data_IF_568630378665
#
_entry.id   IF_568630378665
#
_cell.length_a   1.000
_cell.length_b   1.000
_cell.length_c   1.000
_cell.angle_alpha   90.00
_cell.angle_beta   90.00
_cell.angle_gamma   90.00
#
_symmetry.space_group_name_H-M   'P 1'
#
loop_
_entity.id
_entity.type
_entity.pdbx_description
1 polymer ?
#
# COMPACT_ATOMS: atom_id res chain seq x y z
N UNK A 1 -14.80 -3.89 47.74
CA UNK A 1 -13.79 -3.76 46.64
C UNK A 1 -13.53 -4.85 45.95
N UNK A 2 -13.92 -5.47 44.55
CA UNK A 2 -13.37 -6.10 43.63
C UNK A 2 -13.12 -6.10 42.29
N UNK A 3 -11.80 -6.46 42.34
CA UNK A 3 -10.78 -6.15 40.98
C UNK A 3 -10.85 -7.35 40.03
N UNK A 4 -11.86 -6.51 39.05
CA UNK A 4 -12.09 -7.91 37.71
C UNK A 4 -10.79 -7.34 37.01
N UNK A 5 -9.65 -8.24 36.90
CA UNK A 5 -8.71 -8.10 36.38
C UNK A 5 -8.98 -8.29 34.41
N UNK A 6 -8.69 -7.22 33.97
CA UNK A 6 -8.09 -7.09 32.78
C UNK A 6 -7.58 -7.84 32.02
N UNK A 7 -7.77 -9.06 31.78
CA UNK A 7 -6.69 -10.25 30.72
C UNK A 7 -6.90 -9.37 29.42
N UNK A 8 -5.58 -8.98 28.84
CA UNK A 8 -5.38 -8.42 27.43
C UNK A 8 -4.39 -9.31 27.12
N UNK A 9 -5.44 -10.36 26.19
CA UNK A 9 -4.80 -11.56 25.29
C UNK A 9 -3.69 -10.78 24.43
N UNK A 10 -2.05 -10.72 24.64
CA UNK A 10 -1.51 -10.08 23.41
C UNK A 10 -1.24 -11.86 22.72
N UNK A 11 -1.78 -11.30 21.36
CA UNK A 11 -1.94 -12.54 20.06
C UNK A 11 -0.57 -12.39 19.57
N UNK A 12 0.34 -12.90 19.78
CA UNK A 12 2.01 -12.71 19.17
C UNK A 12 1.68 -13.41 17.77
N UNK A 13 1.66 -12.60 17.01
CA UNK A 13 1.36 -12.65 15.09
C UNK A 13 2.81 -13.18 15.06
N UNK A 14 2.97 -14.73 14.92
CA UNK A 14 4.18 -15.50 14.47
C UNK A 14 4.18 -15.18 12.83
N UNK A 15 4.42 -14.59 12.24
CA UNK A 15 5.21 -14.31 10.85
C UNK A 15 5.91 -14.86 10.39
N UNK A 16 5.28 -16.25 9.58
CA UNK A 16 6.51 -17.49 9.18
C UNK A 16 7.11 -16.47 7.85
N UNK A 17 8.75 -16.78 8.53
CA UNK A 17 9.64 -16.03 7.36
C UNK A 17 9.88 -17.21 6.36
N UNK A 18 8.95 -17.07 5.42
CA UNK A 18 8.90 -18.20 4.44
C UNK A 18 9.79 -16.89 3.27
N UNK A 19 10.46 -17.84 2.51
CA UNK A 19 11.25 -16.56 1.24
C UNK A 19 9.98 -16.11 0.54
N UNK A 20 10.23 -14.94 -0.15
CA UNK A 20 9.65 -13.59 -0.58
C UNK A 20 9.14 -14.66 -1.72
N UNK A 21 9.82 -15.36 -2.41
CA UNK A 21 9.09 -16.29 -3.94
C UNK A 21 8.51 -17.34 -3.44
N UNK A 22 7.37 -17.90 -2.45
CA UNK A 22 6.93 -18.76 -2.42
C UNK A 22 6.09 -18.08 -1.00
N UNK A 23 5.53 -16.94 -0.93
CA UNK A 23 4.13 -16.54 -0.59
C UNK A 23 3.10 -16.61 -1.47
N UNK A 24 2.18 -17.62 -0.71
CA UNK A 24 0.81 -17.59 -1.69
C UNK A 24 0.13 -16.29 -1.96
N UNK A 25 -0.93 -16.13 -3.17
CA UNK A 25 -1.77 -15.05 -3.38
C UNK A 25 -2.23 -14.25 -1.76
N UNK A 26 -2.78 -15.68 -1.38
CA UNK A 26 -3.56 -15.78 0.06
C UNK A 26 -2.88 -14.97 1.32
N UNK A 27 -1.54 -15.19 1.37
CA UNK A 27 -0.76 -14.41 2.67
C UNK A 27 -0.48 -12.91 2.39
N UNK A 28 -0.03 -12.53 0.92
CA UNK A 28 0.00 -11.85 0.69
C UNK A 28 -1.13 -10.28 0.91
N UNK A 29 -2.17 -10.42 0.39
CA UNK A 29 -3.18 -10.16 0.89
C UNK A 29 -3.28 -9.79 1.81
N UNK A 30 -3.64 -11.01 2.91
CA UNK A 30 -3.37 -10.36 5.03
C UNK A 30 -2.49 -9.76 4.98
N UNK A 31 -1.26 -9.72 4.62
CA UNK A 31 0.07 -8.96 5.04
C UNK A 31 -0.76 -7.81 4.32
N UNK A 32 -0.89 -7.50 3.39
CA UNK A 32 -0.82 -6.09 2.92
C UNK A 32 -2.18 -5.46 3.97
N UNK A 33 -3.20 -6.10 4.10
CA UNK A 33 -4.31 -5.10 4.66
C UNK A 33 -3.63 -5.36 5.70
N UNK A 34 -2.71 -5.87 6.78
CA UNK A 34 -2.21 -5.34 7.90
C UNK A 34 -0.99 -4.31 7.88
N UNK A 35 -0.25 -4.09 7.05
CA UNK A 35 0.83 -3.13 6.59
C UNK A 35 -0.08 -1.73 6.30
N UNK A 36 -1.21 -2.04 5.37
CA UNK A 36 -2.53 -0.53 4.92
C UNK A 36 -2.66 0.18 6.52
N UNK A 37 -3.48 -1.27 7.29
CA UNK A 37 -4.01 -1.21 8.84
C UNK A 37 -2.59 0.35 9.52
N UNK A 38 -1.37 -0.61 9.70
CA UNK A 38 0.21 0.31 10.40
C UNK A 38 -0.30 1.69 9.52
N UNK A 39 0.31 1.50 8.43
CA UNK A 39 0.58 2.82 7.74
C UNK A 39 -0.52 4.03 7.56
N UNK A 40 -1.85 3.45 8.15
CA UNK A 40 -2.56 4.56 8.31
C UNK A 40 -2.74 4.93 9.75
N UNK A 41 -2.69 3.99 10.58
CA UNK A 41 -1.85 4.51 12.03
C UNK A 41 -0.68 5.45 12.03
N UNK A 42 0.02 5.30 11.34
CA UNK A 42 1.46 5.98 11.28
C UNK A 42 1.11 7.13 10.66
N UNK A 43 0.57 7.09 9.42
CA UNK A 43 0.33 8.20 9.03
C UNK A 43 -0.69 9.38 9.93
N UNK A 44 -1.76 8.95 10.68
CA UNK A 44 -2.05 9.60 11.97
C UNK A 44 -1.44 10.37 12.93
N UNK A 45 -0.59 9.39 13.46
CA UNK A 45 0.31 9.47 14.79
C UNK A 45 1.52 10.94 13.85
N UNK A 46 2.18 9.97 12.82
CA UNK A 46 2.97 11.49 12.56
C UNK A 46 2.63 12.23 11.40
N UNK A 47 1.05 12.29 12.19
CA UNK A 47 0.16 13.86 10.79
C UNK A 47 1.11 14.30 9.61
N UNK A 48 1.68 12.75 8.97
CA UNK A 48 2.28 12.54 7.38
C UNK A 48 2.16 11.65 6.61
N UNK A 49 1.54 12.88 5.23
CA UNK A 49 0.67 11.66 3.94
C UNK A 49 1.34 10.65 3.76
N UNK A 50 1.35 9.25 3.85
CA UNK A 50 1.59 7.76 3.04
C UNK A 50 1.07 7.65 1.96
N UNK A 51 2.26 7.13 1.23
CA UNK A 51 1.32 6.28 -0.22
C UNK A 51 1.69 4.92 -0.09
N UNK A 52 1.19 4.14 -1.15
CA UNK A 52 1.63 2.75 -1.29
C UNK A 52 1.68 2.89 -3.03
N UNK A 53 2.91 2.84 -3.37
CA UNK A 53 2.92 2.50 -4.58
C UNK A 53 2.98 0.81 -5.06
N UNK A 54 2.56 0.57 -6.14
CA UNK A 54 2.17 -0.81 -6.67
C UNK A 54 2.65 -0.73 -8.23
N UNK A 55 3.45 -2.02 -8.66
CA UNK A 55 4.35 -1.56 -9.93
C UNK A 55 4.54 -3.03 -10.18
N UNK A 56 5.01 -3.70 -11.63
CA UNK A 56 5.93 -4.77 -11.73
C UNK A 56 6.29 -5.50 -10.89
N UNK A 57 7.57 -5.10 -10.44
CA UNK A 57 8.06 -5.63 -9.08
C UNK A 57 7.49 -5.79 -7.65
N UNK A 58 6.86 -5.44 -7.56
CA UNK A 58 6.31 -5.15 -5.75
C UNK A 58 5.10 -4.24 -5.13
N UNK A 59 5.26 -4.03 -3.91
CA UNK A 59 4.64 -2.73 -4.00
C UNK A 59 5.54 -2.30 -2.77
N UNK A 60 5.80 -1.02 -2.76
CA UNK A 60 6.93 -0.08 -1.33
C UNK A 60 5.69 0.80 -0.93
N UNK A 61 5.72 1.37 0.41
CA UNK A 61 5.44 2.44 0.78
C UNK A 61 6.09 3.54 0.73
N UNK A 62 5.70 4.46 0.49
CA UNK A 62 6.36 6.18 -0.09
C UNK A 62 5.99 6.63 1.42
N UNK A 63 6.32 8.02 1.55
CA UNK A 63 6.24 8.95 2.67
C UNK A 63 6.29 10.85 1.84
N UNK A 64 5.63 11.50 2.19
CA UNK A 64 5.51 12.75 1.65
C UNK A 64 7.05 13.58 2.67
N UNK A 65 7.97 14.00 2.44
CA UNK A 65 8.87 15.01 3.04
C UNK A 65 9.88 14.91 2.31
N UNK A 66 9.57 16.61 2.57
CA UNK A 66 10.82 17.62 2.05
C UNK A 66 10.11 18.07 0.35
N UNK A 67 9.06 18.11 -0.08
CA UNK A 67 8.80 18.24 -1.22
C UNK A 67 8.23 17.04 -1.79
N UNK A 68 8.77 16.09 -1.84
CA UNK A 68 8.84 14.87 -2.22
C UNK A 68 8.73 13.16 -2.10
N UNK A 69 8.10 12.51 -2.99
CA UNK A 69 7.71 10.80 -2.11
C UNK A 69 9.04 10.50 -2.10
N UNK A 70 9.23 9.49 -0.91
CA UNK A 70 10.01 9.04 -0.27
C UNK A 70 10.00 7.82 0.30
N UNK A 71 10.61 6.31 -0.42
CA UNK A 71 10.48 5.30 0.24
C UNK A 71 10.42 5.42 1.40
N UNK A 72 9.60 4.72 2.44
CA UNK A 72 9.64 4.20 3.45
C UNK A 72 9.38 3.06 3.99
N UNK A 73 10.75 2.40 4.52
CA UNK A 73 11.08 1.28 4.96
C UNK A 73 11.12 1.48 6.36
N UNK A 74 9.86 1.63 7.35
CA UNK A 74 9.98 1.06 8.81
C UNK A 74 9.58 0.08 8.97
N UNK A 75 9.47 -0.18 10.33
CA UNK A 75 9.31 -1.78 10.73
C UNK A 75 7.85 -1.96 10.68
N UNK A 76 7.35 -2.59 9.69
CA UNK A 76 5.99 -2.83 9.54
C UNK A 76 5.85 -2.43 8.37
N UNK A 77 6.04 -1.51 7.24
CA UNK A 77 6.08 -1.33 6.14
C UNK A 77 7.38 -1.63 5.04
N UNK A 78 7.64 -2.65 5.16
CA UNK A 78 8.52 -3.34 4.31
C UNK A 78 8.12 -3.25 3.12
N UNK A 79 8.73 -2.94 1.86
CA UNK A 79 8.48 -3.83 0.41
C UNK A 79 9.02 -5.21 0.51
N UNK A 80 7.57 -5.51 -0.57
CA UNK A 80 7.06 -6.34 -0.82
C UNK A 80 7.16 -6.46 -2.16
N UNK A 81 8.53 -7.81 -2.47
CA UNK A 81 8.75 -8.08 -4.15
C UNK A 81 7.36 -9.16 -4.53
N UNK A 82 6.58 -9.29 -5.73
CA UNK A 82 6.45 -10.31 -6.57
C UNK A 82 6.81 -11.24 -6.65
N UNK A 83 6.40 -12.87 -6.61
CA UNK A 83 6.58 -14.02 -7.63
C UNK A 83 6.57 -13.82 -8.14
N UNK A 84 7.13 -14.51 -9.38
CA UNK A 84 7.57 -14.52 -10.96
C UNK A 84 6.13 -15.14 -11.61
N UNK A 85 5.03 -15.93 -10.46
CA UNK A 85 4.23 -16.87 -10.62
C UNK A 85 2.61 -15.90 -10.28
N UNK A 86 2.78 -14.82 -9.31
CA UNK A 86 1.99 -14.05 -8.90
C UNK A 86 1.37 -12.88 -10.08
N UNK A 87 0.12 -12.90 -10.24
CA UNK A 87 -0.20 -11.70 -11.19
C UNK A 87 -1.23 -10.94 -10.03
N UNK A 88 -1.70 -9.63 -10.40
CA UNK A 88 -2.09 -8.54 -9.89
C UNK A 88 -2.80 -7.88 -10.89
N UNK A 89 -3.98 -6.89 -10.12
CA UNK A 89 -5.19 -6.23 -10.89
C UNK A 89 -5.36 -5.55 -9.99
N UNK A 90 -5.12 -4.04 -10.23
CA UNK A 90 -4.70 -3.06 -9.17
C UNK A 90 -6.54 -1.95 -9.51
N UNK A 91 -7.46 -1.93 -8.97
CA UNK A 91 -8.33 -0.79 -9.60
C UNK A 91 -9.11 0.10 -8.45
N UNK A 92 -8.79 1.36 -8.79
CA UNK A 92 -9.20 2.46 -7.93
C UNK A 92 -10.22 2.67 -8.09
N UNK A 93 -11.11 3.05 -6.57
CA UNK A 93 -12.75 2.52 -6.34
C UNK A 93 -13.17 4.31 -6.65
N UNK A 94 -14.04 4.50 -7.68
CA UNK A 94 -14.43 5.69 -7.87
C UNK A 94 -15.16 6.29 -6.76
N UNK A 95 -15.00 7.49 -5.95
CA UNK A 95 -15.49 7.95 -4.79
C UNK A 95 -15.10 8.90 -3.96
N UNK A 96 -13.49 8.89 -4.08
CA UNK A 96 -12.50 9.34 -3.35
C UNK A 96 -11.81 10.32 -4.58
N UNK A 97 -12.49 11.58 -4.69
CA UNK A 97 -12.03 12.74 -5.50
C UNK A 97 -10.95 13.49 -5.63
N UNK A 98 -10.93 13.36 -3.94
CA UNK A 98 -9.26 14.61 -3.68
C UNK A 98 -8.33 13.63 -3.61
N UNK A 99 -8.31 12.72 -3.73
CA UNK A 99 -6.98 11.28 -3.72
C UNK A 99 -6.63 11.01 -5.24
N UNK A 100 -7.86 10.91 -6.03
CA UNK A 100 -7.73 10.55 -7.29
C UNK A 100 -7.71 11.68 -8.93
N UNK A 101 -8.17 13.15 -8.30
CA UNK A 101 -7.86 13.90 -9.52
C UNK A 101 -6.48 14.81 -8.96
N UNK A 102 -5.60 14.25 -10.33
CA UNK A 102 -4.52 15.04 -10.17
C UNK A 102 -4.13 16.23 -10.08
N UNK A 103 -4.98 16.74 -10.21
CA UNK A 103 -4.97 18.43 -10.00
C UNK A 103 -5.17 19.07 -8.76
N UNK A 104 -6.16 18.11 -7.78
CA UNK A 104 -6.02 18.04 -6.52
C UNK A 104 -5.28 17.66 -6.04
N UNK A 105 -4.07 16.51 -6.28
CA UNK A 105 -3.17 16.24 -5.38
C UNK A 105 -1.78 16.97 -5.67
N UNK A 106 -1.60 17.50 -7.19
CA UNK A 106 -0.68 18.83 -7.31
C UNK A 106 -0.86 19.72 -6.42
N UNK A 107 -2.15 20.26 -5.80
CA UNK A 107 -2.42 21.24 -5.40
C UNK A 107 -2.18 21.10 -4.22
N UNK A 108 -2.01 19.43 -3.42
CA UNK A 108 -2.03 19.08 -1.86
C UNK A 108 -0.04 18.93 -1.84
N UNK A 109 0.37 18.25 -3.04
CA UNK A 109 1.72 17.97 -3.05
C UNK A 109 2.12 18.61 -3.87
N UNK A 110 3.03 19.93 -4.09
CA UNK A 110 3.41 21.04 -4.81
C UNK A 110 4.88 20.86 -4.26
N UNK A 111 5.93 20.40 -5.20
CA UNK A 111 7.36 20.58 -4.78
C UNK A 111 7.37 21.97 -4.67
N UNK A 112 7.93 22.33 -3.52
CA UNK A 112 8.42 23.96 -3.75
C UNK A 112 9.08 24.52 -5.21
N UNK A 113 8.41 25.11 -5.38
CA UNK A 113 8.80 25.86 -6.57
C UNK A 113 10.07 27.06 -6.66
N UNK A 114 10.78 26.96 -5.15
CA UNK A 114 12.52 27.24 -5.01
C UNK A 114 12.91 26.20 -5.28
N UNK A 115 13.02 25.24 -6.00
CA UNK A 115 13.86 23.79 -6.50
C UNK A 115 13.98 23.98 -7.72
N UNK A 116 13.16 25.57 -8.27
CA UNK A 116 13.54 25.65 -9.86
C UNK A 116 15.05 26.19 -10.27
N UNK A 117 15.78 26.10 -8.73
CA UNK A 117 17.28 26.41 -9.92
C UNK A 117 18.32 25.35 -9.31
N UNK A 118 18.12 24.36 -8.93
CA UNK A 118 18.89 23.04 -9.42
C UNK A 118 19.46 22.02 -10.75
N UNK A 119 18.33 22.59 -11.26
CA UNK A 119 18.68 21.94 -12.86
C UNK A 119 19.17 21.99 -13.41
N UNK A 120 20.60 22.58 -13.28
CA UNK A 120 21.48 22.89 -14.17
C UNK A 120 23.15 21.63 -13.97
N UNK A 121 22.61 20.75 -15.23
CA UNK A 121 23.91 20.12 -15.86
C UNK A 121 24.20 18.74 -15.31
N UNK A 122 24.18 17.81 -15.90
CA UNK A 122 25.02 16.57 -16.64
C UNK A 122 24.83 15.59 -15.68
N UNK A 123 23.67 14.70 -16.05
CA UNK A 123 24.01 12.80 -16.78
C UNK A 123 23.26 12.44 -17.16
N UNK A 124 23.00 11.95 -18.50
CA UNK A 124 22.22 10.52 -19.02
C UNK A 124 22.30 9.49 -18.03
N UNK A 125 22.43 9.44 -16.55
CA UNK A 125 21.87 8.35 -15.79
C UNK A 125 19.92 8.39 -15.68
N UNK A 126 19.72 6.77 -16.84
CA UNK A 126 18.48 6.68 -16.26
C UNK A 126 17.39 7.50 -14.96
N UNK A 127 17.24 8.47 -15.32
CA UNK A 127 16.24 9.32 -14.08
C UNK A 127 15.51 8.39 -13.79
N UNK A 128 15.25 7.45 -12.81
CA UNK A 128 14.10 6.47 -12.43
C UNK A 128 12.97 7.68 -11.43
N UNK A 129 11.82 8.11 -12.30
CA UNK A 129 10.95 9.16 -11.48
C UNK A 129 11.09 8.99 -10.31
N UNK A 130 10.87 9.93 -9.50
CA UNK A 130 10.65 9.54 -8.12
C UNK A 130 9.22 8.58 -8.30
N UNK A 131 8.85 7.38 -7.35
CA UNK A 131 7.79 6.83 -6.90
C UNK A 131 6.57 7.51 -6.84
N UNK A 132 5.63 7.34 -7.76
CA UNK A 132 4.49 8.04 -7.31
C UNK A 132 3.36 7.25 -6.81
N UNK A 133 2.69 7.47 -5.66
CA UNK A 133 2.10 6.01 -4.98
C UNK A 133 0.61 6.52 -5.76
N UNK A 134 0.07 5.14 -6.11
CA UNK A 134 -1.55 4.69 -6.40
C UNK A 134 -2.28 5.38 -5.77
N UNK A 135 -2.21 4.57 -4.38
CA UNK A 135 -3.00 4.77 -3.40
C UNK A 135 -2.36 5.70 -2.08
N UNK A 136 -3.55 6.62 -1.82
CA UNK A 136 -2.76 7.63 -0.93
C UNK A 136 -3.31 7.02 0.54
N UNK A 137 -2.83 7.76 1.81
CA UNK A 137 -3.38 7.47 3.21
C UNK A 137 -3.08 8.70 3.47
N UNK A 138 -3.89 9.52 4.23
CA UNK A 138 -3.83 10.78 4.43
C UNK A 138 -3.72 10.76 6.50
N UNK A 139 -3.31 11.89 6.35
CA UNK A 139 -2.82 12.39 7.98
C UNK A 139 -4.08 12.14 8.65
N UNK A 140 -5.66 12.38 8.05
CA UNK A 140 -6.76 11.93 8.97
C UNK A 140 -6.81 10.63 8.68
N UNK A 141 -5.78 9.58 8.88
CA UNK A 141 -6.66 8.07 7.77
C UNK A 141 -7.75 8.18 6.84
N UNK A 142 -7.42 8.70 6.41
CA UNK A 142 -8.61 8.45 4.77
C UNK A 142 -7.85 8.52 3.99
N UNK A 143 -8.01 6.78 3.11
CA UNK A 143 -7.41 6.09 2.11
C UNK A 143 -8.44 6.34 1.17
N UNK A 144 -7.24 6.15 -0.17
CA UNK A 144 -8.19 5.99 -1.53
C UNK A 144 -8.51 4.83 -1.48
N UNK A 145 -10.03 4.81 -1.89
CA UNK A 145 -10.63 3.57 -2.38
C UNK A 145 -10.34 2.29 -3.16
N UNK A 146 -9.96 0.79 -2.98
CA UNK A 146 -9.40 0.72 -4.24
C UNK A 146 -9.88 -1.03 -4.02
N UNK A 147 -9.39 -1.74 -4.82
CA UNK A 147 -9.62 -3.20 -5.37
C UNK A 147 -7.91 -3.85 -5.92
N UNK A 148 -7.91 -4.76 -5.48
CA UNK A 148 -6.34 -5.24 -5.44
C UNK A 148 -6.58 -6.61 -5.45
N UNK A 149 -6.52 -6.83 -6.64
CA UNK A 149 -6.63 -9.11 -7.18
C UNK A 149 -5.32 -9.51 -7.04
N UNK A 150 -4.98 -10.58 -6.39
CA UNK A 150 -4.18 -11.33 -6.30
C UNK A 150 -3.86 -12.76 -6.89
N UNK A 151 -3.36 -13.29 -7.87
CA UNK A 151 -3.60 -14.41 -8.14
C UNK A 151 -2.43 -15.43 -8.39
N UNK A 152 -2.40 -16.22 -8.82
CA UNK A 152 -1.39 -17.43 -8.57
C UNK A 152 -1.52 -18.14 -10.09
N UNK A 153 -0.79 -17.66 -11.25
CA UNK A 153 -0.69 -18.29 -12.63
C UNK A 153 -0.32 -19.84 -12.64
N UNK A 154 0.39 -20.35 -12.15
CA UNK A 154 0.57 -21.63 -11.73
C UNK A 154 -0.52 -22.77 -11.06
N UNK A 155 -1.32 -22.35 -10.52
CA UNK A 155 -2.80 -23.03 -9.87
C UNK A 155 -3.63 -22.89 -10.58
N UNK A 156 -3.77 -23.86 -11.49
CA UNK A 156 -4.72 -24.10 -12.92
C UNK A 156 -6.36 -24.27 -11.94
N UNK A 157 -6.66 -24.14 -10.59
CA UNK A 157 -7.39 -24.58 -9.67
C UNK A 157 -7.36 -23.51 -8.56
N UNK A 158 -8.35 -22.89 -8.27
CA UNK A 158 -9.52 -22.33 -7.28
C UNK A 158 -8.95 -21.32 -5.47
N UNK A 159 -7.69 -20.64 -6.12
CA UNK A 159 -7.52 -19.16 -4.96
C UNK A 159 -7.03 -18.13 -5.61
N UNK A 160 -8.66 -17.17 -5.91
CA UNK A 160 -8.24 -16.38 -6.02
C UNK A 160 -8.40 -15.15 -4.80
N UNK A 161 -7.45 -14.56 -4.30
CA UNK A 161 -7.75 -13.59 -3.08
C UNK A 161 -8.25 -12.29 -3.84
N UNK A 162 -9.19 -11.06 -3.19
CA UNK A 162 -9.42 -9.67 -3.54
C UNK A 162 -8.97 -8.86 -2.18
N UNK A 163 -8.53 -7.73 -2.23
CA UNK A 163 -8.09 -7.22 -1.04
C UNK A 163 -8.89 -5.85 -1.67
N UNK A 164 -9.75 -5.32 -0.90
CA UNK A 164 -10.93 -4.44 -1.32
C UNK A 164 -10.47 -4.02 0.10
N UNK A 165 -10.71 -2.12 -0.45
CA UNK A 165 -10.96 -0.92 0.20
C UNK A 165 -12.11 -0.58 -0.21
N UNK A 166 -13.09 -0.34 -0.08
CA UNK A 166 -14.34 -0.29 -0.69
C UNK A 166 -14.86 1.58 -0.23
N UNK A 167 -14.37 1.82 1.56
CA UNK A 167 -14.42 2.73 2.33
C UNK A 167 -13.37 3.09 3.17
N UNK A 168 -12.39 4.33 2.96
CA UNK A 168 -11.48 4.74 3.06
C UNK A 168 -10.79 4.01 4.51
N UNK A 169 -12.07 3.69 5.36
CA UNK A 169 -11.54 2.81 7.09
C UNK A 169 -11.92 1.68 7.32
N UNK A 170 -12.25 0.88 6.12
CA UNK A 170 -12.33 -1.01 6.23
C UNK A 170 -12.09 -1.15 5.13
N UNK A 171 -10.78 -2.13 5.58
CA UNK A 171 -9.97 -2.85 4.41
C UNK A 171 -10.20 -4.48 4.51
N UNK A 172 -11.12 -4.91 3.45
CA UNK A 172 -11.63 -6.16 3.49
C UNK A 172 -10.82 -7.44 2.37
N UNK A 173 -10.42 -8.44 2.98
CA UNK A 173 -10.24 -9.93 2.00
C UNK A 173 -11.00 -10.54 1.87
N UNK A 174 -11.28 -11.06 0.61
CA UNK A 174 -12.34 -11.79 0.12
C UNK A 174 -11.72 -12.43 -0.50
N UNK A 175 -12.14 -14.03 -0.57
CA UNK A 175 -11.86 -14.72 -1.77
C UNK A 175 -12.87 -15.16 -2.72
N UNK A 176 -12.83 -14.99 -3.60
CA UNK A 176 -14.08 -15.22 -5.04
C UNK A 176 -13.32 -16.81 -5.52
N UNK A 177 -14.08 -17.36 -6.14
CA UNK A 177 -13.81 -18.07 -6.93
C UNK A 177 -14.54 -17.80 -8.25
N UNK A 178 -13.36 -18.60 -9.10
CA UNK A 178 -13.60 -18.10 -10.61
C UNK A 178 -15.07 -18.98 -11.11
N UNK A 179 -15.75 -17.73 -11.30
CA UNK A 179 -16.87 -18.48 -12.20
C UNK A 179 -16.47 -18.39 -14.07
N UNK A 180 -16.22 -19.83 -13.72
CA UNK A 180 -16.84 -19.80 -15.44
C UNK A 180 -18.77 -19.81 -16.08
N UNK A 181 -17.94 -18.42 -17.43
CA UNK A 181 -18.85 -18.27 -18.24
C UNK A 181 -18.89 -19.74 -19.20
#
# INVERSE_FOLDING_TARGET
MAIIGMIAGAVALTLPSSSPSERSPQDLAITLKEQLQYAREHAMVRQQPLGLHVDNQGYRFLRWYDGQWQTLDARGLKEVRWSDTLRWELELTEGNLMAQDESARQLLFQPDEDQEGAAEEEQEQEQEQPPQPQILILPSGEMTGFSLALDNRNLARQQQRWLIAQNAWQIMVQEQPYERY
#
